data_IF_725994823401
#
_entry.id   IF_725994823401
#
_cell.length_a   1.000
_cell.length_b   1.000
_cell.length_c   1.000
_cell.angle_alpha   90.00
_cell.angle_beta   90.00
_cell.angle_gamma   90.00
#
_symmetry.space_group_name_H-M   'P 1'
#
loop_
_entity.id
_entity.type
_entity.pdbx_description
1 polymer ?
#
# COMPACT_ATOMS: atom_id res chain seq x y z
N UNK A 1 -3.15 -2.99 4.72
CA UNK A 1 -3.96 -3.63 5.59
C UNK A 1 -3.36 -2.99 6.96
N UNK A 2 -2.39 -3.65 8.03
CA UNK A 2 -2.07 -3.13 9.37
C UNK A 2 -1.98 -2.04 9.59
N UNK A 3 -1.99 -0.99 8.81
CA UNK A 3 -2.33 0.47 9.37
C UNK A 3 -4.02 0.83 8.72
N UNK A 4 -4.92 -0.45 8.35
CA UNK A 4 -6.28 0.23 8.15
C UNK A 4 -7.04 -0.58 9.36
N UNK A 5 -6.28 -1.46 10.08
CA UNK A 5 -6.77 -1.98 10.95
C UNK A 5 -6.76 -1.52 12.51
N UNK A 6 -5.16 -0.84 12.70
CA UNK A 6 -4.98 0.16 13.61
C UNK A 6 -5.51 1.32 13.44
N UNK A 7 -5.60 2.31 12.26
CA UNK A 7 -6.33 3.44 12.24
C UNK A 7 -8.19 3.34 12.44
N UNK A 8 -8.38 1.85 12.58
CA UNK A 8 -9.61 1.65 12.68
C UNK A 8 -10.99 1.90 11.38
N UNK A 9 -10.33 1.90 10.44
CA UNK A 9 -10.89 2.15 8.88
C UNK A 9 -12.31 1.33 9.04
N UNK A 10 -13.05 1.12 9.49
CA UNK A 10 -14.63 0.37 10.31
C UNK A 10 -15.14 -0.14 8.50
N UNK A 11 -15.23 1.48 8.23
CA UNK A 11 -16.13 0.86 6.53
C UNK A 11 -15.13 0.07 5.18
N UNK A 12 -13.88 -0.27 5.25
CA UNK A 12 -13.44 -0.53 4.92
C UNK A 12 -12.86 -2.31 5.44
N UNK A 13 -13.03 -2.33 6.71
CA UNK A 13 -12.44 -3.80 7.36
C UNK A 13 -14.17 -4.42 7.47
N UNK A 14 -15.13 -3.91 7.32
CA UNK A 14 -16.41 -4.14 7.15
C UNK A 14 -16.68 -5.45 5.87
N UNK A 15 -16.53 -4.25 5.01
CA UNK A 15 -16.30 -4.44 3.12
C UNK A 15 -15.55 -5.49 2.77
N UNK A 16 -14.05 -5.79 3.79
CA UNK A 16 -13.59 -7.15 3.41
C UNK A 16 -13.75 -7.92 4.03
N UNK A 17 -14.22 -7.87 5.36
CA UNK A 17 -14.90 -9.27 6.24
C UNK A 17 -16.25 -9.71 5.51
N UNK A 18 -17.11 -9.25 4.94
CA UNK A 18 -18.16 -9.97 4.54
C UNK A 18 -17.60 -10.40 3.12
N UNK A 19 -16.78 -10.00 2.23
CA UNK A 19 -16.53 -10.07 1.22
C UNK A 19 -15.38 -11.27 1.24
N UNK A 20 -14.57 -11.69 2.63
CA UNK A 20 -13.75 -12.42 2.61
C UNK A 20 -12.22 -12.25 2.09
N UNK A 21 -12.35 -11.00 1.37
CA UNK A 21 -10.92 -11.10 0.86
C UNK A 21 -10.75 -9.18 0.08
N UNK A 22 -9.75 -9.17 0.20
CA UNK A 22 -8.89 -7.74 0.40
C UNK A 22 -8.93 -7.58 -1.28
N UNK A 23 -9.46 -6.54 -1.73
CA UNK A 23 -9.79 -6.43 -3.63
C UNK A 23 -8.88 -5.04 -3.37
N UNK A 24 -7.58 -5.23 -5.06
CA UNK A 24 -7.41 -3.48 -4.93
C UNK A 24 -8.25 -2.40 -4.79
N UNK A 25 -9.54 -2.09 -5.24
CA UNK A 25 -10.22 -1.05 -4.82
C UNK A 25 -10.68 -0.83 -3.23
N UNK A 26 -10.15 -2.03 -2.39
CA UNK A 26 -9.75 -1.41 -0.73
C UNK A 26 -9.00 -0.94 -0.70
N UNK A 27 -7.77 -1.61 -0.91
CA UNK A 27 -6.53 -1.36 -1.02
C UNK A 27 -6.09 0.40 -1.28
N UNK A 28 -6.84 0.99 -2.45
CA UNK A 28 -7.21 2.22 -3.02
C UNK A 28 -7.55 3.35 -2.05
N UNK A 29 -9.01 2.69 -1.64
CA UNK A 29 -9.64 3.36 -0.72
C UNK A 29 -8.59 3.42 1.11
N UNK A 30 -8.08 2.23 0.77
CA UNK A 30 -7.24 1.97 2.76
C UNK A 30 -6.21 3.42 2.30
N UNK A 31 -5.16 3.24 1.41
CA UNK A 31 -4.04 4.43 1.20
C UNK A 31 -4.15 5.30 1.35
N UNK A 32 -5.63 5.98 0.09
CA UNK A 32 -6.34 7.04 0.33
C UNK A 32 -6.82 7.84 1.75
N UNK A 33 -6.67 7.08 2.67
CA UNK A 33 -7.51 7.34 4.17
C UNK A 33 -6.48 7.48 4.73
N UNK A 34 -5.47 6.92 4.73
CA UNK A 34 -3.95 6.29 5.24
C UNK A 34 -3.69 7.58 5.00
N UNK A 35 -3.15 7.91 4.28
CA UNK A 35 -2.36 8.68 3.90
C UNK A 35 -2.40 10.47 4.17
N UNK A 36 -4.06 10.60 4.60
CA UNK A 36 -4.73 12.07 5.39
C UNK A 36 -3.73 12.17 6.56
N UNK A 37 -3.70 10.55 7.24
CA UNK A 37 -2.92 10.61 8.61
C UNK A 37 -1.74 10.70 8.62
N UNK A 38 -1.01 9.80 7.84
CA UNK A 38 0.23 9.56 8.12
C UNK A 38 1.31 10.19 6.96
N UNK A 39 0.72 10.86 6.05
CA UNK A 39 1.09 11.35 4.59
C UNK A 39 0.54 11.45 3.80
N UNK A 40 1.08 12.52 2.43
CA UNK A 40 1.33 12.02 1.01
C UNK A 40 2.32 11.14 0.34
N UNK A 41 3.33 10.87 1.25
CA UNK A 41 4.26 10.31 1.25
C UNK A 41 3.99 8.81 1.19
N UNK A 42 2.82 8.37 2.04
CA UNK A 42 2.22 6.79 1.96
C UNK A 42 1.44 6.48 0.67
N UNK A 43 0.89 7.27 -0.05
CA UNK A 43 0.51 7.44 -1.32
C UNK A 43 1.12 7.18 -2.66
N UNK A 44 2.15 7.87 -2.61
CA UNK A 44 3.38 7.93 -3.19
C UNK A 44 3.88 6.23 -3.36
N UNK A 45 4.26 6.42 -1.83
CA UNK A 45 5.03 4.48 -1.86
C UNK A 45 4.14 3.50 -2.60
N UNK A 46 2.53 3.68 -2.27
CA UNK A 46 1.40 2.71 -3.11
C UNK A 46 1.62 2.85 -4.58
N UNK A 47 1.59 4.24 -5.07
CA UNK A 47 1.30 4.29 -6.39
C UNK A 47 3.01 3.60 -6.78
N UNK A 48 4.29 3.51 -6.29
CA UNK A 48 5.30 2.93 -6.50
C UNK A 48 5.23 1.00 -6.48
N UNK A 49 4.46 1.02 -5.49
CA UNK A 49 4.47 -0.70 -5.34
C UNK A 49 3.48 -1.21 -6.21
N UNK A 50 2.54 -0.31 -6.55
CA UNK A 50 1.27 -0.76 -7.84
C UNK A 50 1.75 -0.65 -9.23
N UNK A 51 2.91 -0.27 -9.48
CA UNK A 51 3.76 0.28 -10.69
C UNK A 51 4.57 -1.29 -10.64
N UNK A 52 5.40 -1.27 -9.74
CA UNK A 52 5.98 -2.29 -9.59
C UNK A 52 5.26 -3.87 -10.09
N UNK A 53 4.30 -3.73 -9.35
CA UNK A 53 3.19 -5.29 -9.63
C UNK A 53 2.71 -5.34 -11.18
N UNK A 54 2.55 -4.13 -11.61
CA UNK A 54 1.95 -3.89 -13.01
C UNK A 54 3.16 -4.51 -13.77
N UNK A 55 4.06 -3.54 -13.78
CA UNK A 55 4.98 -3.55 -14.88
C UNK A 55 6.12 -4.63 -14.78
N UNK A 56 6.27 -4.65 -13.63
CA UNK A 56 7.37 -5.61 -12.76
C UNK A 56 6.94 -7.39 -13.06
N UNK A 57 5.73 -7.61 -12.27
CA UNK A 57 5.28 -8.89 -12.20
C UNK A 57 4.34 -9.44 -13.02
N UNK A 58 3.61 -8.68 -13.73
CA UNK A 58 2.68 -9.00 -14.69
C UNK A 58 3.01 -8.86 -16.35
N UNK A 59 3.85 -7.85 -16.29
CA UNK A 59 4.37 -7.77 -17.55
C UNK A 59 5.90 -7.47 -17.92
N UNK A 60 6.58 -8.09 -16.99
CA UNK A 60 8.34 -8.05 -16.41
C UNK A 60 9.11 -7.34 -17.76
N UNK A 61 8.50 -6.03 -17.80
CA UNK A 61 9.12 -5.10 -18.71
C UNK A 61 10.34 -4.08 -17.90
N UNK A 62 10.00 -4.22 -16.80
CA UNK A 62 11.09 -3.49 -15.51
C UNK A 62 12.75 -3.81 -15.56
N UNK A 63 13.46 -3.36 -16.20
CA UNK A 63 15.07 -3.38 -15.60
C UNK A 63 15.02 -3.55 -13.97
N UNK A 64 16.11 -3.81 -14.02
CA UNK A 64 16.71 -4.02 -12.60
C UNK A 64 16.85 -2.77 -11.70
N UNK A 65 17.25 -1.48 -12.58
CA UNK A 65 17.60 -0.44 -12.17
C UNK A 65 15.90 0.47 -11.77
N UNK A 66 15.34 0.71 -12.74
CA UNK A 66 13.67 0.82 -12.37
C UNK A 66 13.26 0.64 -11.25
N UNK A 67 13.24 -1.01 -10.94
CA UNK A 67 13.00 -1.68 -10.06
C UNK A 67 13.45 -0.90 -8.61
N UNK A 68 14.64 -1.02 -8.38
CA UNK A 68 15.86 -0.41 -7.60
C UNK A 68 14.84 0.65 -7.01
N UNK A 69 14.91 2.03 -7.88
CA UNK A 69 14.20 3.09 -7.73
C UNK A 69 13.12 3.43 -7.09
N UNK A 70 12.84 2.19 -6.92
CA UNK A 70 11.13 2.24 -6.12
C UNK A 70 11.39 1.43 -5.13
N UNK A 71 12.27 0.65 -4.65
CA UNK A 71 12.29 -0.17 -4.08
C UNK A 71 12.56 0.42 -2.41
N UNK A 72 13.04 1.80 -2.46
CA UNK A 72 13.32 2.46 -1.29
C UNK A 72 11.73 2.91 -1.07
N UNK A 73 10.74 3.09 -1.82
CA UNK A 73 9.39 3.46 -1.53
C UNK A 73 8.57 2.53 -0.32
N UNK A 74 8.55 1.52 -0.93
CA UNK A 74 8.40 0.12 -0.24
C UNK A 74 8.42 0.05 0.57
N UNK A 75 10.09 -0.06 1.06
CA UNK A 75 10.88 -0.55 2.19
C UNK A 75 10.35 0.58 3.24
N UNK A 76 10.39 1.61 3.13
CA UNK A 76 10.07 3.12 3.78
C UNK A 76 8.60 2.48 4.63
N UNK A 77 7.76 2.56 3.28
CA UNK A 77 6.33 2.21 3.83
C UNK A 77 6.10 0.82 4.92
N UNK A 78 6.85 -0.10 4.50
CA UNK A 78 6.75 -1.43 5.81
C UNK A 78 7.91 -0.67 6.80
N UNK A 79 8.72 -0.19 7.39
CA UNK A 79 9.39 0.48 7.94
C UNK A 79 8.36 1.41 9.28
N UNK A 80 8.05 2.69 8.66
CA UNK A 80 7.08 2.95 9.11
C UNK A 80 5.90 2.97 9.88
N UNK A 81 5.01 1.77 8.70
CA UNK A 81 4.12 1.10 9.27
C UNK A 81 4.47 0.59 10.60
N UNK A 82 5.70 -0.36 10.75
CA UNK A 82 5.96 -0.54 11.86
C UNK A 82 5.96 0.31 13.14
N UNK A 83 6.40 1.25 13.12
CA UNK A 83 6.81 2.28 13.99
C UNK A 83 5.58 2.73 14.61
N UNK A 84 4.42 3.14 13.52
CA UNK A 84 3.30 3.40 13.70
C UNK A 84 2.33 2.36 14.78
N UNK A 85 2.92 1.01 14.76
CA UNK A 85 1.97 -0.20 14.98
C UNK A 85 2.55 -0.58 16.53
N UNK A 86 3.85 -0.59 16.56
CA UNK A 86 4.54 -0.90 17.79
C UNK A 86 4.45 0.18 18.88
#
# INVERSE_FOLDING_TARGET
KALTMHLNLGDIITRVRERGRWTVTDLERAVRLISKSVGRWFREAWDAANYLHIWGFHEAILDKDAIMERMDYVERMVEETKKIIE
#
